data_IF_105317300249
#
_entry.id   IF_105317300249
#
_cell.length_a   1.000
_cell.length_b   1.000
_cell.length_c   1.000
_cell.angle_alpha   90.00
_cell.angle_beta   90.00
_cell.angle_gamma   90.00
#
_symmetry.space_group_name_H-M   'P 1'
#
loop_
_entity.id
_entity.type
_entity.pdbx_description
1 polymer ?
#
# COMPACT_ATOMS: atom_id res chain seq x y z
N UNK A 1 16.93 5.88 -2.95
CA UNK A 1 17.05 4.64 -2.40
C UNK A 1 16.83 3.14 -2.90
N UNK A 2 18.02 1.98 -2.61
CA UNK A 2 17.46 0.45 -3.21
C UNK A 2 17.57 -0.38 -1.64
N UNK A 3 16.99 -0.75 -1.72
CA UNK A 3 16.92 -1.88 -0.69
C UNK A 3 16.44 -3.49 -0.85
N UNK A 4 17.14 -4.51 -0.41
CA UNK A 4 17.51 -5.70 -0.16
C UNK A 4 17.11 -6.18 0.79
N UNK A 5 16.18 -7.09 0.72
CA UNK A 5 15.39 -8.07 1.85
C UNK A 5 15.50 -9.07 1.80
N UNK A 6 16.33 -10.55 2.71
CA UNK A 6 16.14 -11.68 2.81
C UNK A 6 15.52 -12.16 4.32
N UNK A 7 14.50 -12.94 4.37
CA UNK A 7 13.71 -13.48 5.30
C UNK A 7 14.07 -14.73 4.93
N UNK A 8 14.57 -15.45 6.10
CA UNK A 8 15.13 -17.25 6.31
C UNK A 8 14.31 -17.67 7.43
N UNK A 9 13.55 -18.99 7.32
CA UNK A 9 13.18 -19.97 7.87
C UNK A 9 14.25 -20.88 8.54
N UNK A 10 15.12 -20.67 9.77
CA UNK A 10 15.94 -21.96 9.83
C UNK A 10 15.35 -23.29 10.86
N UNK A 11 13.97 -23.41 11.10
CA UNK A 11 14.01 -24.27 11.57
C UNK A 11 13.06 -25.32 10.28
N UNK A 12 13.51 -26.47 10.94
CA UNK A 12 12.84 -27.76 10.41
C UNK A 12 11.24 -27.95 10.03
N UNK A 13 10.28 -26.51 10.40
CA UNK A 13 8.74 -26.45 10.44
C UNK A 13 8.45 -25.55 9.72
N UNK A 14 7.26 -25.45 8.48
CA UNK A 14 7.00 -24.36 7.98
C UNK A 14 6.36 -23.14 9.09
N UNK A 15 6.69 -21.77 8.73
CA UNK A 15 5.91 -20.98 9.58
C UNK A 15 5.54 -19.89 9.00
N UNK A 16 4.53 -19.38 9.40
CA UNK A 16 3.94 -17.68 8.49
C UNK A 16 4.91 -16.87 8.14
N UNK A 17 4.75 -16.02 7.16
CA UNK A 17 5.95 -15.04 7.00
C UNK A 17 4.51 -14.05 6.27
N UNK A 18 5.04 -12.74 7.53
CA UNK A 18 3.79 -11.51 6.79
C UNK A 18 4.95 -10.18 6.57
N UNK A 19 5.27 -9.36 5.46
CA UNK A 19 5.69 -8.52 5.18
C UNK A 19 4.70 -7.52 4.24
N UNK A 20 5.13 -6.01 4.78
CA UNK A 20 4.50 -5.08 4.22
C UNK A 20 5.88 -4.33 4.47
N UNK A 21 6.47 -3.49 3.22
CA UNK A 21 7.43 -2.10 3.41
C UNK A 21 6.42 -0.74 3.46
N UNK A 22 6.03 -0.57 4.01
CA UNK A 22 4.97 1.10 4.44
C UNK A 22 5.74 2.20 4.27
N UNK A 23 5.49 2.94 3.43
CA UNK A 23 5.42 4.80 3.57
C UNK A 23 4.56 5.51 3.31
N UNK A 24 4.81 6.58 4.37
CA UNK A 24 4.02 7.89 4.58
C UNK A 24 4.18 8.91 3.29
N UNK A 25 3.29 9.20 2.98
CA UNK A 25 3.72 10.04 2.27
C UNK A 25 2.64 11.29 2.19
N UNK A 26 2.80 12.77 1.82
CA UNK A 26 1.61 13.75 1.56
C UNK A 26 0.25 13.66 1.31
N UNK A 27 -0.67 13.35 1.80
CA UNK A 27 -2.14 13.00 1.45
C UNK A 27 -2.58 13.76 0.07
N UNK A 28 -2.28 15.14 -0.34
CA UNK A 28 -2.51 16.01 -1.60
C UNK A 28 -1.88 15.14 -2.61
N UNK A 29 -0.77 14.40 -2.80
CA UNK A 29 -0.49 13.63 -3.68
C UNK A 29 -1.56 12.69 -4.35
N UNK A 30 -1.44 12.75 -5.81
CA UNK A 30 -2.29 11.33 -6.13
C UNK A 30 -1.41 10.06 -6.53
N UNK A 31 -2.46 9.22 -5.98
CA UNK A 31 -1.25 7.74 -5.93
C UNK A 31 -2.22 6.73 -7.01
N UNK A 32 -0.92 6.48 -7.67
CA UNK A 32 -1.13 5.61 -9.25
C UNK A 32 -0.44 4.18 -8.82
N UNK A 33 -1.40 2.90 -9.18
CA UNK A 33 -0.57 2.03 -9.49
C UNK A 33 -1.23 1.13 -11.13
N UNK A 34 -0.61 0.00 -11.72
CA UNK A 34 -1.33 0.03 -12.49
C UNK A 34 -2.11 -1.57 -12.36
N UNK A 35 -3.55 -1.18 -12.28
CA UNK A 35 -4.13 -1.55 -11.60
C UNK A 35 -6.08 -0.86 -11.98
N UNK A 36 -6.82 -1.84 -12.62
CA UNK A 36 -8.11 -0.97 -12.88
C UNK A 36 -9.28 -1.34 -11.95
N UNK A 37 -8.30 -2.66 -10.63
CA UNK A 37 -9.69 -2.41 -9.53
C UNK A 37 -8.67 -2.98 -8.61
N UNK A 38 -9.02 -2.63 -7.28
CA UNK A 38 -8.59 -3.10 -5.87
C UNK A 38 -9.88 -3.58 -4.98
N UNK A 39 -9.17 -4.42 -4.21
CA UNK A 39 -9.90 -4.79 -2.57
C UNK A 39 -10.29 -3.55 -2.32
N UNK A 40 -11.22 -3.24 -1.68
CA UNK A 40 -11.17 -2.05 -0.88
C UNK A 40 -11.60 -2.80 0.74
N UNK A 41 -10.94 -2.43 1.36
CA UNK A 41 -11.67 -2.95 2.94
C UNK A 41 -12.01 -1.49 3.84
N UNK A 42 -13.17 -1.02 4.41
CA UNK A 42 -13.08 0.40 4.19
C UNK A 42 -14.03 -0.58 6.16
N UNK A 43 -15.25 1.16 6.05
CA UNK A 43 -16.20 1.13 7.75
C UNK A 43 -17.02 -0.25 7.38
N UNK A 44 -17.00 -0.74 6.66
CA UNK A 44 -18.36 -2.09 6.75
C UNK A 44 -17.51 -3.26 7.13
N UNK A 45 -16.10 -3.14 7.06
CA UNK A 45 -15.07 -4.80 7.42
C UNK A 45 -15.29 -5.49 6.60
N UNK A 46 -15.42 -5.40 5.63
CA UNK A 46 -15.76 -6.33 4.36
C UNK A 46 -14.97 -6.03 3.47
N UNK A 47 -13.58 -7.59 2.83
CA UNK A 47 -13.36 -7.03 1.40
C UNK A 47 -14.50 -6.94 0.43
N UNK A 48 -14.25 -5.95 -0.28
CA UNK A 48 -15.05 -5.78 -2.23
C UNK A 48 -14.09 -5.17 -2.93
N UNK A 49 -14.43 -5.68 -4.14
CA UNK A 49 -13.60 -5.48 -5.34
C UNK A 49 -14.59 -4.51 -5.79
N UNK A 50 -13.64 -2.84 -6.38
CA UNK A 50 -13.96 -2.17 -6.63
C UNK A 50 -13.33 -1.77 -7.75
N UNK A 51 -13.66 -1.28 -8.38
CA UNK A 51 -12.83 -0.11 -10.21
C UNK A 51 -12.22 1.11 -9.54
N UNK A 52 -10.98 1.20 -10.44
CA UNK A 52 -9.82 2.12 -10.11
C UNK A 52 -9.67 3.01 -11.12
N UNK A 53 -9.80 4.03 -11.64
CA UNK A 53 -10.14 4.76 -10.28
C UNK A 53 -10.91 5.49 -9.77
N UNK A 54 -12.46 5.37 -10.30
CA UNK A 54 -13.32 6.09 -9.44
C UNK A 54 -14.15 4.93 -8.67
N UNK A 55 -14.53 5.01 -7.44
CA UNK A 55 -15.75 4.52 -6.77
C UNK A 55 -16.63 4.91 -6.06
N UNK A 56 -18.16 4.82 -6.71
CA UNK A 56 -19.20 5.52 -5.95
C UNK A 56 -19.08 6.94 -6.30
N UNK A 57 -18.69 7.29 -7.68
CA UNK A 57 -18.57 8.68 -8.34
C UNK A 57 -17.56 9.32 -7.70
N UNK A 58 -16.37 8.87 -6.95
CA UNK A 58 -15.53 9.28 -6.02
C UNK A 58 -14.19 8.72 -6.62
N UNK A 59 -13.23 9.89 -7.47
CA UNK A 59 -11.86 9.48 -7.82
C UNK A 59 -11.23 9.05 -6.71
N UNK A 60 -11.16 7.79 -5.94
CA UNK A 60 -10.19 7.33 -4.95
C UNK A 60 -8.56 7.27 -4.93
N UNK A 61 -8.11 7.73 -6.30
CA UNK A 61 -6.65 8.25 -6.60
C UNK A 61 -6.37 9.16 -5.45
N UNK A 62 -7.20 10.57 -5.30
CA UNK A 62 -7.53 11.21 -4.68
C UNK A 62 -7.04 11.13 -2.80
N UNK A 63 -6.46 10.72 -2.35
CA UNK A 63 -6.27 10.39 -0.51
C UNK A 63 -7.75 11.48 -0.05
N UNK A 64 -7.78 12.38 -0.20
CA UNK A 64 -7.94 13.69 0.60
C UNK A 64 -10.12 13.25 0.09
N UNK A 65 -9.90 13.02 -0.98
CA UNK A 65 -11.59 12.55 -1.30
C UNK A 65 -12.33 11.47 -0.50
N UNK A 66 -11.32 11.15 0.27
CA UNK A 66 -12.35 9.59 1.31
C UNK A 66 -12.61 10.41 2.58
N UNK A 67 -13.99 10.08 2.74
CA UNK A 67 -14.18 10.56 4.18
C UNK A 67 -13.81 9.70 5.12
N UNK A 68 -14.02 8.78 5.16
CA UNK A 68 -13.62 7.46 6.23
C UNK A 68 -11.70 6.87 6.01
N UNK A 69 -11.48 6.51 6.52
CA UNK A 69 -10.10 5.76 6.72
C UNK A 69 -10.66 4.27 5.93
N UNK A 70 -9.48 3.95 5.06
CA UNK A 70 -10.26 2.88 3.90
C UNK A 70 -8.81 1.92 3.43
N UNK A 71 -8.35 1.30 3.46
CA UNK A 71 -7.24 0.14 2.57
C UNK A 71 -7.81 -0.20 1.13
N UNK A 72 -7.16 0.31 0.40
CA UNK A 72 -6.69 -0.24 -1.39
C UNK A 72 -6.14 -1.27 -1.67
N UNK A 73 -6.80 -2.25 -1.68
CA UNK A 73 -4.99 -3.33 -2.10
C UNK A 73 -5.60 -3.02 -3.87
N UNK A 74 -4.82 -2.58 -4.47
CA UNK A 74 -4.35 -2.63 -6.14
C UNK A 74 -4.17 -4.35 -6.65
N UNK A 75 -5.25 -4.50 -7.20
CA UNK A 75 -4.93 -5.74 -8.47
C UNK A 75 -4.60 -5.92 -9.26
N UNK A 76 -2.66 -5.86 -9.27
CA UNK A 76 -2.07 -5.50 -10.13
C UNK A 76 -1.65 -6.75 -11.37
N UNK A 77 -2.23 -6.50 -12.41
CA UNK A 77 -1.95 -7.78 -13.11
C UNK A 77 -0.78 -8.97 -13.52
N UNK A 78 -0.84 -10.01 -13.36
CA UNK A 78 0.57 -10.89 -13.43
C UNK A 78 1.06 -9.95 -14.88
N UNK A 79 2.48 -10.45 -15.06
CA UNK A 79 3.73 -9.77 -15.81
C UNK A 79 3.77 -8.44 -16.17
N UNK A 80 2.70 -7.73 -15.45
CA UNK A 80 2.52 -5.48 -15.17
C UNK A 80 3.89 -5.84 -13.70
N UNK A 81 4.92 -4.76 -14.30
CA UNK A 81 5.51 -4.09 -13.38
C UNK A 81 5.16 -4.15 -11.76
N UNK A 82 5.76 -4.36 -10.91
CA UNK A 82 4.96 -3.91 -9.73
C UNK A 82 5.60 -2.36 -9.19
N UNK A 83 4.47 -1.49 -8.90
CA UNK A 83 5.23 -0.35 -8.77
C UNK A 83 3.64 0.12 -7.87
N UNK A 84 3.55 1.87 -7.42
CA UNK A 84 2.48 2.35 -6.65
C UNK A 84 3.72 3.52 -6.20
N UNK A 85 2.96 4.99 -6.92
CA UNK A 85 3.60 5.97 -6.98
C UNK A 85 2.26 7.09 -6.54
N UNK A 86 3.25 8.11 -5.61
CA UNK A 86 2.30 9.14 -5.12
C UNK A 86 3.19 10.78 -5.50
N UNK A 87 2.07 11.05 -6.62
CA UNK A 87 2.94 12.26 -7.32
C UNK A 87 1.81 13.66 -7.15
N UNK A 88 2.38 15.13 -7.13
CA UNK A 88 2.17 16.15 -7.74
C UNK A 88 1.28 16.32 -8.75
N UNK A 89 0.95 17.66 -8.75
CA UNK A 89 0.14 18.41 -10.06
C UNK A 89 1.17 18.60 -11.45
N UNK A 90 2.47 18.09 -11.16
CA UNK A 90 3.44 18.43 -12.22
C UNK A 90 4.19 16.89 -12.72
N UNK A 91 3.41 16.01 -11.49
CA UNK A 91 4.11 15.11 -12.19
C UNK A 91 5.67 14.55 -11.06
N UNK A 92 5.72 15.50 -10.18
CA UNK A 92 6.91 14.72 -9.37
C UNK A 92 6.27 14.41 -8.15
N UNK A 93 7.10 13.41 -7.58
CA UNK A 93 6.84 12.34 -6.74
C UNK A 93 7.71 11.27 -6.09
N UNK A 94 7.10 10.03 -5.29
CA UNK A 94 8.02 9.20 -4.99
C UNK A 94 7.15 8.09 -5.97
N UNK A 95 7.77 7.03 -6.16
CA UNK A 95 8.17 5.94 -6.82
C UNK A 95 8.24 4.86 -5.94
N UNK A 96 7.74 3.93 -5.56
CA UNK A 96 7.92 2.55 -4.81
C UNK A 96 7.60 1.23 -6.20
N UNK A 97 9.02 0.67 -6.38
CA UNK A 97 9.12 -0.58 -7.71
C UNK A 97 9.79 -1.82 -6.63
N UNK A 98 9.09 -2.93 -6.77
CA UNK A 98 10.42 -4.00 -6.88
C UNK A 98 10.02 -5.15 -8.12
N UNK A 99 11.49 -6.19 -7.05
CA UNK A 99 11.11 -7.62 -8.01
C UNK A 99 9.66 -8.32 -7.72
N UNK A 100 9.12 -8.71 -8.71
CA UNK A 100 7.76 -9.97 -8.56
C UNK A 100 7.63 -10.28 -7.36
N UNK A 101 8.44 -10.68 -6.45
CA UNK A 101 8.12 -11.48 -5.10
C UNK A 101 7.70 -10.58 -4.08
N UNK A 102 7.08 -9.33 -4.53
CA UNK A 102 6.44 -8.52 -3.65
C UNK A 102 5.04 -8.30 -4.48
N UNK A 103 4.14 -9.13 -4.07
CA UNK A 103 2.61 -8.88 -4.93
C UNK A 103 2.09 -7.29 -4.83
N UNK A 104 1.90 -7.47 -3.63
CA UNK A 104 0.30 -6.59 -3.12
C UNK A 104 1.61 -4.86 -3.25
N UNK A 105 0.34 -3.82 -3.48
CA UNK A 105 0.08 -2.57 -3.95
C UNK A 105 -0.60 -2.12 -2.96
N UNK A 106 -0.97 -1.33 -2.07
CA UNK A 106 -1.58 -0.88 -1.60
C UNK A 106 -1.88 0.65 -0.81
N UNK A 107 -2.80 1.51 -1.13
CA UNK A 107 -3.46 2.82 -0.12
C UNK A 107 -3.76 2.61 0.74
N UNK A 108 -3.53 3.34 2.15
CA UNK A 108 -4.28 3.57 2.97
C UNK A 108 -4.46 4.67 3.36
N UNK A 109 -5.48 5.70 3.55
CA UNK A 109 -5.99 6.78 3.68
C UNK A 109 -6.62 6.79 5.13
N UNK A 110 -6.44 7.93 5.81
CA UNK A 110 -7.41 8.12 7.08
C UNK A 110 -8.42 8.71 6.60
N UNK A 111 -9.06 8.98 6.25
CA UNK A 111 -10.34 9.99 5.75
C UNK A 111 -10.40 11.19 6.30
N UNK A 112 -11.21 12.21 5.51
CA UNK A 112 -10.89 13.64 5.73
C UNK A 112 -11.88 13.96 6.94
N UNK A 113 -12.85 13.28 7.41
CA UNK A 113 -13.25 13.08 8.44
C UNK A 113 -12.69 13.39 9.95
N UNK A 114 -13.36 13.94 10.85
CA UNK A 114 -13.02 14.32 12.08
C UNK A 114 -12.06 13.37 12.69
N UNK A 115 -12.50 12.23 12.44
CA UNK A 115 -11.53 10.95 13.29
C UNK A 115 -10.29 10.38 12.50
N UNK A 116 -10.30 10.49 11.28
CA UNK A 116 -9.40 10.60 10.23
C UNK A 116 -8.13 11.81 10.83
N UNK A 117 -8.78 13.15 11.09
CA UNK A 117 -7.58 14.09 11.22
C UNK A 117 -7.11 14.21 12.94
N UNK A 118 -8.06 13.42 13.54
CA UNK A 118 -7.37 13.51 15.12
C UNK A 118 -6.69 12.32 15.40
N UNK A 119 -6.73 11.26 14.56
CA UNK A 119 -5.18 10.23 14.86
C UNK A 119 -4.39 10.83 13.94
N UNK A 120 -4.21 11.66 12.77
CA UNK A 120 -2.74 12.24 12.24
C UNK A 120 -2.48 13.35 12.70
N UNK A 121 -3.36 13.90 13.68
CA UNK A 121 -2.49 15.35 14.54
C UNK A 121 -2.03 14.44 15.91
N UNK A 122 -2.08 13.33 16.11
CA UNK A 122 -1.90 12.27 17.43
C UNK A 122 -0.49 11.60 17.01
N UNK A 123 -0.85 11.15 15.86
CA UNK A 123 0.74 10.26 15.35
C UNK A 123 1.64 11.42 14.76
N UNK A 124 1.35 12.74 14.36
CA UNK A 124 2.58 13.46 13.49
C UNK A 124 2.50 14.43 14.80
N UNK A 125 3.94 15.27 14.41
CA UNK A 125 3.85 16.66 15.03
C UNK A 125 3.49 17.63 14.58
N UNK A 126 2.53 18.75 15.42
CA UNK A 126 2.65 20.11 14.73
C UNK A 126 2.83 20.70 13.64
N UNK A 127 1.60 20.83 12.76
CA UNK A 127 2.34 21.40 11.87
C UNK A 127 2.73 20.53 10.27
N UNK A 128 3.12 19.16 10.56
CA UNK A 128 3.44 18.17 9.27
C UNK A 128 2.32 18.47 8.43
N UNK A 129 1.11 18.32 8.81
CA UNK A 129 0.40 18.13 7.34
C UNK A 129 -0.32 17.10 7.61
N UNK A 130 -0.99 16.82 6.36
CA UNK A 130 -2.23 15.13 6.39
C UNK A 130 -0.67 13.98 5.89
N UNK A 131 -0.94 13.02 5.78
CA UNK A 131 -0.15 11.71 5.13
C UNK A 131 -1.00 10.31 4.48
N UNK A 132 -0.59 10.17 3.58
CA UNK A 132 -1.85 9.04 3.40
C UNK A 132 -0.35 7.50 3.03
N UNK A 133 -0.71 6.56 3.60
CA UNK A 133 0.22 5.67 3.16
C UNK A 133 0.87 4.28 1.55
N UNK A 134 1.43 4.63 1.40
CA UNK A 134 1.26 4.10 0.14
C UNK A 134 2.08 2.52 0.55
N UNK A 135 1.94 1.19 -0.03
CA UNK A 135 2.76 0.38 0.71
C UNK A 135 2.96 -0.79 -0.64
N UNK A 136 3.71 -1.57 -0.03
CA UNK A 136 4.31 -2.70 -1.39
C UNK A 136 4.63 -3.82 -0.58
N UNK A 137 3.83 -5.12 -0.57
CA UNK A 137 3.53 -6.76 0.40
C UNK A 137 3.52 -7.82 -0.69
N UNK A 138 4.50 -8.84 0.43
CA UNK A 138 4.10 -10.41 -0.39
C UNK A 138 2.68 -11.00 -0.55
N UNK A 139 1.71 -10.51 0.52
CA UNK A 139 0.50 -11.05 0.25
C UNK A 139 -0.68 -9.82 -1.11
N UNK A 140 -1.45 -10.31 -1.11
CA UNK A 140 -2.72 -9.52 -1.98
C UNK A 140 -3.12 -8.77 -1.18
N UNK A 141 -3.60 -8.88 0.37
CA UNK A 141 -3.57 -8.40 1.36
C UNK A 141 -2.75 -8.50 2.48
N UNK A 142 -3.37 -7.14 3.12
CA UNK A 142 -2.89 -7.47 4.45
C UNK A 142 -4.22 -8.13 5.55
N UNK A 143 -4.70 -9.01 4.93
CA UNK A 143 -5.66 -10.25 5.92
C UNK A 143 -5.14 -11.43 5.67
N UNK A 144 -4.01 -11.82 5.30
CA UNK A 144 -3.40 -12.49 4.88
C UNK A 144 -2.01 -12.98 5.21
N UNK A 145 -1.54 -13.57 5.21
CA UNK A 145 0.39 -14.27 5.44
C UNK A 145 0.56 -15.05 4.39
N UNK A 146 1.97 -15.46 3.64
CA UNK A 146 2.18 -16.36 3.11
C UNK A 146 3.01 -17.39 3.67
N UNK A 147 3.35 -18.84 3.32
CA UNK A 147 3.95 -19.69 4.04
C UNK A 147 5.29 -19.90 3.78
N UNK A 148 6.53 -19.59 4.72
CA UNK A 148 7.69 -19.77 4.49
C UNK A 148 8.17 -20.94 4.94
N UNK A 149 8.83 -22.34 4.00
CA UNK A 149 8.67 -23.72 4.15
C UNK A 149 10.09 -23.85 5.13
N UNK A 150 9.87 -24.99 5.45
CA UNK A 150 11.46 -25.08 6.67
C UNK A 150 12.38 -24.91 5.93
N UNK A 151 13.16 -24.55 6.75
CA UNK A 151 14.80 -24.60 5.79
C UNK A 151 14.62 -23.60 4.80
N UNK A 152 14.07 -22.89 4.40
CA UNK A 152 13.82 -22.28 3.61
C UNK A 152 14.27 -20.35 3.35
N UNK A 153 14.41 -19.92 2.28
CA UNK A 153 14.15 -17.80 2.33
C UNK A 153 13.27 -17.52 1.45
N UNK A 154 13.22 -16.35 1.56
CA UNK A 154 12.39 -15.53 0.09
C UNK A 154 13.71 -14.15 0.35
N UNK A 155 13.52 -14.00 -0.72
CA UNK A 155 14.30 -12.86 -1.01
C UNK A 155 14.14 -11.71 -2.09
N UNK A 156 13.88 -10.37 -2.05
CA UNK A 156 13.16 -9.02 -3.17
C UNK A 156 14.03 -7.94 -3.05
N UNK A 157 14.15 -7.60 -3.93
CA UNK A 157 14.84 -5.79 -4.28
C UNK A 157 13.69 -4.78 -3.94
N UNK A 158 13.55 -3.96 -3.72
CA UNK A 158 12.89 -2.36 -4.00
C UNK A 158 13.82 -1.32 -4.37
N UNK A 159 12.83 -0.10 -5.09
CA UNK A 159 13.85 0.81 -5.05
C UNK A 159 12.82 1.84 -4.71
N UNK A 160 13.11 3.08 -4.42
CA UNK A 160 12.19 4.27 -3.67
C UNK A 160 13.09 5.21 -4.27
N UNK A 161 12.39 6.06 -4.90
CA UNK A 161 13.19 7.39 -5.79
C UNK A 161 11.89 8.07 -6.18
N UNK A 162 12.45 9.67 -7.09
CA UNK A 162 11.66 10.67 -7.98
C UNK A 162 11.56 9.45 -9.37
#
# INVERSE_FOLDING_TARGET
LHVGVRVRNPHQKPAPLYWWSNIAVPEERRVLAPADEAWHFGYERRLRRVPVPEYEGVDRTYPPRSVFPADYFYEVPDGQRRWIAALDDKGDGLVQTSTDVLRGRKLFVWGAGPGGRRWQEWLTEPGTGGYCEIQAGLARTQLEHVRLEAESEVSWLEAYGP
#
